data_IF_859504225276
#
_entry.id   IF_859504225276
#
_cell.length_a   1.000
_cell.length_b   1.000
_cell.length_c   1.000
_cell.angle_alpha   90.00
_cell.angle_beta   90.00
_cell.angle_gamma   90.00
#
_symmetry.space_group_name_H-M   'P 1'
#
loop_
_entity.id
_entity.type
_entity.pdbx_description
1 polymer ?
#
# COMPACT_ATOMS: atom_id res chain seq x y z
N UNK A 1 -22.84 7.20 -11.75
CA UNK A 1 -22.80 7.37 -10.23
C UNK A 1 -21.99 6.69 -9.53
N UNK A 2 -19.93 7.09 -9.14
CA UNK A 2 -19.68 6.28 -8.56
C UNK A 2 -20.27 5.87 -7.29
N UNK A 3 -20.07 4.10 -7.01
CA UNK A 3 -20.43 4.21 -5.41
C UNK A 3 -19.29 4.80 -4.05
N UNK A 4 -18.30 4.95 -4.23
CA UNK A 4 -17.57 5.93 -3.57
C UNK A 4 -17.85 7.39 -3.59
N UNK A 5 -18.78 7.93 -4.43
CA UNK A 5 -19.07 9.35 -4.49
C UNK A 5 -19.11 9.69 -3.50
N UNK A 6 -20.34 8.87 -2.64
CA UNK A 6 -21.37 10.02 -1.09
C UNK A 6 -19.90 9.64 -0.02
N UNK A 7 -18.55 8.65 0.01
CA UNK A 7 -17.61 8.94 0.61
C UNK A 7 -16.91 10.29 0.78
N UNK A 8 -17.02 11.20 -0.17
CA UNK A 8 -16.58 12.46 -0.21
C UNK A 8 -17.23 13.80 0.68
N UNK A 9 -18.44 13.61 1.13
CA UNK A 9 -18.98 14.03 1.57
C UNK A 9 -19.22 13.88 2.95
N UNK A 10 -18.68 12.95 3.20
CA UNK A 10 -18.35 12.79 4.94
C UNK A 10 -17.03 13.81 5.35
N UNK A 11 -17.43 13.98 6.48
CA UNK A 11 -16.45 15.72 7.14
C UNK A 11 -15.22 15.24 7.42
N UNK A 12 -14.75 16.34 6.68
CA UNK A 12 -13.59 16.90 6.27
C UNK A 12 -12.42 15.63 5.35
N UNK A 13 -13.19 14.51 4.75
CA UNK A 13 -12.96 13.48 3.93
C UNK A 13 -11.98 14.09 2.77
N UNK A 14 -12.33 15.28 2.17
CA UNK A 14 -12.57 15.59 0.74
C UNK A 14 -11.22 16.54 0.75
N UNK A 15 -11.20 17.25 1.97
CA UNK A 15 -9.91 18.20 2.42
C UNK A 15 -8.88 17.45 2.78
N UNK A 16 -8.71 16.21 3.29
CA UNK A 16 -7.53 15.63 3.69
C UNK A 16 -7.16 14.34 2.58
N UNK A 17 -8.02 14.23 1.72
CA UNK A 17 -7.20 13.60 0.64
C UNK A 17 -6.61 14.74 -0.39
N UNK A 18 -7.54 15.62 -0.60
CA UNK A 18 -6.97 16.92 -1.29
C UNK A 18 -5.68 17.56 -0.82
N UNK A 19 -5.48 17.40 0.47
CA UNK A 19 -4.15 17.87 1.31
C UNK A 19 -2.78 16.63 0.73
N UNK A 20 -3.07 15.75 0.86
CA UNK A 20 -3.02 14.60 0.73
C UNK A 20 -1.99 14.61 -0.74
N UNK A 21 -2.60 14.74 -1.81
CA UNK A 21 -2.82 14.89 -3.20
C UNK A 21 -1.74 16.28 -3.55
N UNK A 22 -2.04 17.18 -2.86
CA UNK A 22 -0.88 18.80 -2.70
C UNK A 22 0.54 18.35 -2.32
N UNK A 23 0.19 17.28 -0.82
CA UNK A 23 1.55 16.89 -0.31
C UNK A 23 2.87 16.21 -1.54
N UNK A 24 1.79 15.55 -1.78
CA UNK A 24 2.52 14.29 -2.99
C UNK A 24 3.19 15.23 -4.34
N UNK A 25 2.30 15.55 -4.66
CA UNK A 25 2.06 16.52 -5.95
C UNK A 25 4.03 17.36 -5.59
N UNK A 26 3.92 18.24 -4.61
CA UNK A 26 5.04 18.89 -4.18
C UNK A 26 6.00 18.08 -3.91
N UNK A 27 5.90 16.83 -3.38
CA UNK A 27 7.58 15.70 -3.16
C UNK A 27 7.56 16.06 -4.36
N UNK A 28 6.93 14.76 -5.53
CA UNK A 28 7.14 14.56 -6.68
C UNK A 28 7.84 15.96 -7.92
N UNK A 29 7.49 17.00 -7.04
CA UNK A 29 7.85 18.11 -8.36
C UNK A 29 9.37 18.54 -7.71
N UNK A 30 9.70 18.23 -6.67
CA UNK A 30 10.97 18.76 -5.76
C UNK A 30 11.90 18.56 -6.53
N UNK A 31 13.47 19.09 -6.35
CA UNK A 31 14.37 18.79 -7.23
C UNK A 31 15.24 17.78 -6.78
N UNK A 32 15.18 17.37 -5.38
CA UNK A 32 15.95 16.39 -5.22
C UNK A 32 15.57 14.71 -6.18
N UNK A 33 14.77 15.39 -6.52
CA UNK A 33 13.66 13.72 -7.62
C UNK A 33 14.24 14.17 -8.84
N UNK A 34 14.89 15.42 -9.32
CA UNK A 34 15.18 15.42 -10.92
C UNK A 34 16.29 14.55 -11.76
N UNK A 35 16.79 13.66 -10.82
CA UNK A 35 17.97 13.56 -11.47
C UNK A 35 18.61 12.43 -10.77
N UNK A 36 17.63 10.90 -10.33
CA UNK A 36 18.11 10.24 -10.19
C UNK A 36 16.66 9.01 -9.30
N UNK A 37 15.90 8.92 -10.40
CA UNK A 37 14.63 8.16 -10.17
C UNK A 37 14.91 6.59 -10.16
N UNK A 38 16.05 5.90 -10.72
CA UNK A 38 16.22 4.74 -10.01
C UNK A 38 16.38 4.32 -9.00
N UNK A 39 17.98 4.95 -8.28
CA UNK A 39 18.45 4.67 -7.18
C UNK A 39 17.40 5.21 -5.92
N UNK A 40 16.76 6.33 -6.23
CA UNK A 40 15.40 6.91 -5.26
C UNK A 40 14.40 5.73 -5.05
N UNK A 41 13.76 5.18 -6.25
CA UNK A 41 13.07 4.46 -6.05
C UNK A 41 13.58 3.06 -5.82
N UNK A 42 14.79 2.99 -5.27
CA UNK A 42 15.49 1.61 -4.96
C UNK A 42 15.18 1.74 -3.74
N UNK A 43 15.66 2.83 -2.93
CA UNK A 43 15.89 3.24 -1.51
C UNK A 43 14.27 3.30 -0.82
N UNK A 44 13.39 4.02 -1.79
CA UNK A 44 12.35 4.20 -1.40
C UNK A 44 11.49 2.34 -1.11
N UNK A 45 11.80 1.80 -2.03
CA UNK A 45 11.49 -0.15 -1.86
C UNK A 45 12.28 -0.32 -0.85
N UNK A 46 13.54 -0.10 -0.24
CA UNK A 46 13.80 -1.05 1.16
C UNK A 46 13.25 0.10 2.50
N UNK A 47 12.84 1.43 1.80
CA UNK A 47 12.18 1.57 3.32
C UNK A 47 11.02 1.39 3.74
N UNK A 48 10.26 1.10 2.60
CA UNK A 48 8.74 0.72 2.10
C UNK A 48 8.81 -0.60 3.12
N UNK A 49 9.68 -1.83 2.15
CA UNK A 49 10.41 -2.92 2.85
C UNK A 49 10.37 -2.71 4.25
N UNK A 50 11.42 -2.03 4.59
CA UNK A 50 11.65 -2.30 6.33
C UNK A 50 10.14 -1.58 7.24
N UNK A 51 9.85 -0.57 6.72
CA UNK A 51 7.91 -0.20 7.44
C UNK A 51 6.96 -1.23 7.30
N UNK A 52 7.43 -1.84 6.26
CA UNK A 52 5.83 -2.83 6.21
C UNK A 52 6.46 -3.65 7.09
N UNK A 53 7.76 -4.52 7.31
CA UNK A 53 8.14 -5.71 8.56
C UNK A 53 7.98 -5.05 9.61
N UNK A 54 8.29 -3.73 10.24
CA UNK A 54 7.82 -3.60 11.86
C UNK A 54 6.59 -3.18 11.56
N UNK A 55 5.56 -3.13 11.27
CA UNK A 55 4.25 -3.67 10.90
C UNK A 55 3.88 -4.29 10.83
N UNK A 56 4.41 -5.86 10.58
CA UNK A 56 4.35 -7.19 11.02
C UNK A 56 4.84 -7.26 12.20
N UNK A 57 5.68 -6.64 13.27
CA UNK A 57 6.36 -6.34 14.39
C UNK A 57 7.80 -7.46 14.12
N UNK A 58 8.32 -7.30 12.81
CA UNK A 58 9.81 -7.70 12.46
C UNK A 58 10.47 -6.76 12.77
N UNK A 59 11.84 -6.50 13.51
CA UNK A 59 12.83 -5.43 13.51
C UNK A 59 13.83 -6.08 12.67
N UNK A 60 13.75 -5.00 11.13
CA UNK A 60 14.08 -4.98 10.30
C UNK A 60 14.64 -3.58 9.24
N UNK A 61 15.71 -3.08 9.92
CA UNK A 61 16.18 -2.03 9.51
C UNK A 61 16.22 -1.90 7.93
N UNK A 62 16.72 -0.73 7.08
CA UNK A 62 16.81 -0.62 5.70
C UNK A 62 18.63 -1.05 5.73
N UNK A 63 19.44 -1.07 6.19
CA UNK A 63 20.79 -1.39 6.53
C UNK A 63 21.02 -2.74 6.52
N UNK A 64 20.17 -3.20 7.22
CA UNK A 64 20.23 -5.21 7.46
C UNK A 64 19.34 -5.53 5.91
N UNK A 65 18.56 -5.15 5.30
CA UNK A 65 17.73 -5.51 4.46
C UNK A 65 18.90 -5.01 3.03
N UNK A 66 18.94 -3.77 3.11
CA UNK A 66 20.27 -3.68 1.70
C UNK A 66 21.62 -4.69 1.92
N UNK A 67 22.13 -5.02 3.42
CA UNK A 67 22.95 -6.17 3.54
C UNK A 67 22.75 -7.63 2.41
N UNK A 68 21.50 -7.95 2.96
CA UNK A 68 21.12 -9.20 2.41
C UNK A 68 21.46 -10.21 3.72
N UNK A 69 21.48 -9.77 4.70
CA UNK A 69 21.60 -10.70 6.21
C UNK A 69 20.11 -10.72 6.72
N UNK A 70 19.21 -12.00 6.38
CA UNK A 70 18.04 -12.26 6.45
C UNK A 70 17.87 -13.50 5.80
N UNK A 71 17.25 -14.62 6.75
CA UNK A 71 17.24 -16.15 6.36
C UNK A 71 15.49 -16.07 6.76
N UNK A 72 14.65 -14.94 6.91
CA UNK A 72 13.38 -15.13 7.48
C UNK A 72 12.47 -15.03 5.87
N UNK A 73 11.53 -16.30 6.09
CA UNK A 73 10.79 -16.19 4.54
C UNK A 73 10.02 -15.15 4.08
N UNK A 74 9.28 -14.60 5.63
CA UNK A 74 8.67 -13.02 5.56
C UNK A 74 9.27 -12.19 5.09
N UNK A 75 10.61 -11.81 5.30
CA UNK A 75 11.48 -10.57 5.41
C UNK A 75 11.85 -10.92 3.82
N UNK A 76 11.81 -12.67 3.36
CA UNK A 76 12.25 -12.73 1.44
C UNK A 76 10.75 -12.17 0.75
N UNK A 77 9.55 -12.58 1.48
CA UNK A 77 8.36 -12.49 0.75
C UNK A 77 8.07 -10.83 0.39
N UNK A 78 8.54 -9.80 1.45
CA UNK A 78 8.04 -8.72 1.34
C UNK A 78 9.02 -8.00 0.53
N UNK A 79 10.64 -8.41 0.39
CA UNK A 79 11.23 -7.50 -0.79
C UNK A 79 10.70 -8.45 -1.93
N UNK A 80 11.13 -9.35 -1.93
CA UNK A 80 10.12 -9.69 -3.37
C UNK A 80 9.01 -8.69 -4.13
N UNK A 81 7.94 -8.85 -3.46
CA UNK A 81 6.95 -8.07 -3.60
C UNK A 81 7.94 -6.08 -4.00
N UNK A 82 8.09 -5.89 -3.52
CA UNK A 82 9.00 -4.65 -3.88
C UNK A 82 9.19 -4.42 -5.20
N UNK A 83 10.36 -5.48 -5.12
CA UNK A 83 10.75 -5.97 -6.55
C UNK A 83 9.94 -6.03 -7.81
N UNK A 84 9.16 -6.65 -7.46
CA UNK A 84 7.86 -6.93 -8.29
C UNK A 84 6.82 -5.81 -8.61
N UNK A 85 6.91 -4.86 -7.75
CA UNK A 85 5.71 -4.08 -8.22
C UNK A 85 5.48 -2.99 -8.79
N UNK A 86 6.68 -2.91 -9.39
CA UNK A 86 6.42 -1.68 -10.82
C UNK A 86 6.09 -2.67 -11.53
N UNK A 87 6.38 -3.92 -11.96
CA UNK A 87 5.65 -4.69 -13.49
C UNK A 87 3.89 -4.82 -12.87
N UNK A 88 4.02 -4.69 -12.01
CA UNK A 88 2.50 -5.17 -11.52
C UNK A 88 1.45 -3.58 -11.67
N UNK A 89 1.83 -2.81 -11.50
CA UNK A 89 1.43 -1.37 -12.08
C UNK A 89 0.62 -1.33 -13.04
N UNK A 90 0.98 -1.29 -14.42
CA UNK A 90 0.24 -1.43 -15.50
C UNK A 90 -1.13 -2.82 -15.15
N UNK A 91 -0.61 -4.09 -14.76
CA UNK A 91 -1.91 -5.37 -14.80
C UNK A 91 -2.55 -4.65 -14.03
N UNK A 92 -2.57 -4.40 -12.77
CA UNK A 92 -3.71 -3.81 -11.63
C UNK A 92 -4.84 -3.87 -12.05
N UNK A 93 -4.62 -2.81 -12.85
CA UNK A 93 -6.34 -1.88 -13.13
C UNK A 93 -6.52 -3.32 -14.63
N UNK A 94 -6.24 -3.72 -14.85
CA UNK A 94 -6.79 -5.20 -16.13
C UNK A 94 -6.81 -6.15 -15.37
N UNK A 95 -5.69 -6.80 -14.17
CA UNK A 95 -6.24 -8.34 -13.47
C UNK A 95 -6.24 -8.09 -12.55
N UNK A 96 -7.22 -7.13 -11.68
CA UNK A 96 -6.93 -7.45 -9.97
C UNK A 96 -7.08 -8.81 -9.28
N UNK A 97 -8.01 -9.54 -9.71
CA UNK A 97 -7.78 -10.58 -9.00
C UNK A 97 -6.24 -11.51 -9.33
N UNK A 98 -6.09 -11.23 -10.77
CA UNK A 98 -4.70 -12.08 -10.67
C UNK A 98 -3.60 -11.26 -9.86
N UNK A 99 -3.68 -10.23 -9.91
CA UNK A 99 -2.26 -9.36 -9.04
C UNK A 99 -2.47 -9.38 -7.86
N UNK A 100 -3.56 -9.53 -7.04
CA UNK A 100 -4.01 -10.24 -5.51
C UNK A 100 -3.39 -11.08 -5.63
N UNK A 101 -4.03 -12.41 -6.29
CA UNK A 101 -3.51 -13.91 -5.91
C UNK A 101 -1.75 -13.95 -6.57
N UNK A 102 -1.06 -13.06 -7.51
CA UNK A 102 0.35 -13.17 -7.50
C UNK A 102 0.94 -12.48 -6.09
N UNK A 103 0.65 -11.14 -5.86
CA UNK A 103 1.25 -10.59 -4.27
C UNK A 103 1.45 -11.75 -3.26
N UNK A 104 0.21 -12.31 -2.89
CA UNK A 104 0.37 -13.77 -1.81
C UNK A 104 1.40 -14.54 -2.45
N UNK A 105 1.24 -14.83 -3.46
CA UNK A 105 1.89 -16.15 -3.87
C UNK A 105 3.53 -15.79 -3.47
N UNK A 106 3.79 -14.17 -4.13
CA UNK A 106 5.22 -13.84 -4.18
C UNK A 106 5.36 -13.47 -2.30
N UNK A 107 4.63 -12.96 -1.27
CA UNK A 107 4.77 -13.58 -0.04
C UNK A 107 4.89 -14.04 0.46
N UNK A 108 4.47 -15.72 0.46
CA UNK A 108 3.98 -16.81 0.77
C UNK A 108 4.91 -17.81 0.49
N UNK A 109 6.07 -17.32 -0.96
CA UNK A 109 6.82 -18.45 -1.33
C UNK A 109 7.40 -19.41 -1.06
N UNK A 110 8.14 -18.77 0.54
CA UNK A 110 9.24 -19.52 1.09
C UNK A 110 8.53 -19.80 2.38
N UNK A 111 7.64 -19.93 2.44
CA UNK A 111 7.08 -20.19 3.75
C UNK A 111 6.57 -21.62 4.00
N UNK A 112 7.08 -22.37 5.35
CA UNK A 112 7.18 -23.94 5.16
C UNK A 112 5.79 -24.78 5.08
N UNK A 113 4.81 -23.91 5.18
CA UNK A 113 3.27 -24.62 5.44
C UNK A 113 2.47 -24.20 3.82
N UNK A 114 3.41 -23.70 3.30
CA UNK A 114 2.77 -23.60 1.32
C UNK A 114 2.65 -24.95 0.20
N UNK A 115 1.89 -24.77 -0.38
CA UNK A 115 1.34 -25.86 -0.49
C UNK A 115 1.27 -27.41 0.47
N UNK A 116 1.09 -27.09 1.79
CA UNK A 116 0.20 -28.21 2.39
C UNK A 116 -0.62 -27.76 3.49
N UNK A 117 -0.41 -26.91 3.86
CA UNK A 117 -1.80 -26.09 4.21
C UNK A 117 -2.72 -24.85 3.84
N UNK A 118 -2.12 -24.37 2.80
CA UNK A 118 -2.81 -23.33 2.10
C UNK A 118 -2.18 -23.77 0.58
N UNK A 119 -2.91 -23.17 -0.66
CA UNK A 119 -2.39 -22.87 -1.77
C UNK A 119 -1.84 -21.28 -1.80
N UNK A 120 -0.70 -20.97 -2.41
CA UNK A 120 -0.33 -19.63 -2.28
C UNK A 120 -0.93 -18.92 -4.08
N UNK A 121 -1.31 -18.03 -3.91
CA UNK A 121 -2.57 -17.05 -4.16
C UNK A 121 -3.87 -17.68 -4.83
N UNK A 122 -4.24 -18.71 -3.34
CA UNK A 122 -5.86 -18.93 -3.81
C UNK A 122 -6.49 -18.08 -2.76
N UNK A 123 -7.54 -17.59 -3.74
CA UNK A 123 -8.65 -16.94 -2.23
C UNK A 123 -9.25 -17.44 -1.42
N UNK A 124 -9.48 -17.40 -0.04
CA UNK A 124 -10.09 -18.74 0.62
C UNK A 124 -11.16 -17.29 1.59
N UNK A 125 -12.36 -17.27 0.73
CA UNK A 125 -13.60 -16.68 1.68
C UNK A 125 -14.95 -17.35 1.56
N UNK A 126 -15.91 -16.88 1.91
CA UNK A 126 -16.87 -17.23 2.21
C UNK A 126 -17.75 -16.57 0.97
N UNK A 127 -19.34 -16.80 0.96
CA UNK A 127 -19.99 -16.33 -0.25
C UNK A 127 -19.61 -14.68 -0.30
N UNK A 128 -20.27 -14.02 1.21
CA UNK A 128 -19.98 -12.75 1.15
C UNK A 128 -18.36 -12.23 1.03
N UNK A 129 -17.24 -12.40 1.52
CA UNK A 129 -16.13 -12.18 1.13
C UNK A 129 -15.76 -11.91 -0.24
N UNK A 130 -16.38 -13.41 -0.94
CA UNK A 130 -16.15 -13.44 -2.51
C UNK A 130 -16.86 -12.43 -3.17
N UNK A 131 -18.31 -11.68 -2.45
CA UNK A 131 -18.79 -10.90 -3.16
C UNK A 131 -18.13 -9.74 -3.07
N UNK A 132 -17.37 -9.08 -1.76
CA UNK A 132 -16.91 -8.04 -1.72
C UNK A 132 -15.98 -7.97 -2.46
N UNK A 133 -14.88 -9.29 -2.50
CA UNK A 133 -13.23 -9.17 -3.36
C UNK A 133 -14.08 -8.60 -4.83
N UNK A 134 -14.91 -9.65 -4.97
CA UNK A 134 -15.25 -9.14 -6.71
C UNK A 134 -16.25 -7.91 -6.98
N UNK A 135 -16.81 -7.17 -5.92
CA UNK A 135 -16.63 -5.62 -6.26
C UNK A 135 -16.06 -4.76 -6.16
N UNK A 136 -14.65 -5.28 -5.41
CA UNK A 136 -13.13 -4.37 -4.85
C UNK A 136 -12.41 -4.51 -6.64
N UNK A 137 -12.46 -5.60 -7.04
CA UNK A 137 -12.00 -5.94 -8.26
C UNK A 137 -12.49 -4.82 -9.33
N UNK A 138 -14.51 -5.28 -9.33
CA UNK A 138 -14.67 -4.37 -10.01
C UNK A 138 -14.57 -2.67 -10.42
N UNK A 139 -14.07 -2.33 -8.99
CA UNK A 139 -13.64 -1.11 -8.63
C UNK A 139 -12.51 -0.90 -8.97
N UNK A 140 -11.86 -1.37 -9.03
CA UNK A 140 -10.25 -1.42 -9.62
C UNK A 140 -10.64 -1.39 -11.49
N UNK A 141 -10.87 -2.26 -11.91
CA UNK A 141 -11.33 -2.12 -12.91
C UNK A 141 -11.72 -1.62 -13.94
N UNK A 142 -12.77 -0.87 -13.13
CA UNK A 142 -13.82 0.07 -14.18
C UNK A 142 -13.38 1.12 -12.95
N UNK A 143 -12.45 1.97 -13.20
CA UNK A 143 -12.07 2.95 -12.11
C UNK A 143 -12.98 4.74 -12.85
N UNK A 144 -14.15 5.32 -12.04
CA UNK A 144 -14.43 6.56 -12.25
C UNK A 144 -13.33 7.94 -12.03
N UNK A 145 -13.36 8.85 -13.22
CA UNK A 145 -12.75 9.64 -13.17
C UNK A 145 -12.55 11.09 -11.76
N UNK A 146 -13.62 10.35 -11.45
CA UNK A 146 -14.76 11.77 -9.94
C UNK A 146 -13.77 10.97 -8.91
N UNK A 147 -13.01 10.02 -8.70
CA UNK A 147 -12.74 9.11 -7.41
C UNK A 147 -10.86 9.72 -7.23
N UNK A 148 -10.78 10.31 -6.04
CA UNK A 148 -9.44 10.37 -6.14
C UNK A 148 -8.49 8.83 -5.75
N UNK A 149 -7.67 9.29 -6.74
CA UNK A 149 -5.99 8.13 -5.83
C UNK A 149 -6.09 7.91 -4.57
N UNK A 150 -6.20 8.64 -3.71
CA UNK A 150 -5.95 7.79 -2.16
C UNK A 150 -7.10 7.79 -2.03
N UNK A 151 -8.52 7.86 -2.44
CA UNK A 151 -9.58 7.32 -1.50
C UNK A 151 -9.68 5.95 -2.18
N UNK A 152 -9.48 6.39 -3.42
CA UNK A 152 -9.11 4.37 -4.25
C UNK A 152 -8.16 3.56 -3.56
N UNK A 153 -6.92 4.02 -3.40
CA UNK A 153 -6.13 3.10 -2.31
C UNK A 153 -6.72 3.14 -0.84
N UNK A 154 -6.83 4.11 -0.06
CA UNK A 154 -7.67 3.70 1.58
C UNK A 154 -8.62 3.02 1.28
N UNK A 155 -9.77 2.51 0.07
CA UNK A 155 -10.98 1.56 0.22
C UNK A 155 -9.87 0.37 -0.39
N UNK A 156 -9.06 0.11 -1.41
CA UNK A 156 -8.48 -1.17 -1.60
C UNK A 156 -8.02 -1.61 0.14
N UNK A 157 -7.00 -1.06 0.50
CA UNK A 157 -6.24 -1.42 1.40
C UNK A 157 -7.11 -1.47 2.99
N UNK A 158 -8.84 -0.72 3.03
CA UNK A 158 -9.00 -1.20 4.39
C UNK A 158 -10.14 -2.20 4.01
N UNK A 159 -10.51 -2.50 2.54
CA UNK A 159 -11.55 -3.82 2.07
C UNK A 159 -10.56 -5.00 2.12
N UNK A 160 -9.55 -5.08 2.35
CA UNK A 160 -8.21 -6.62 1.97
C UNK A 160 -7.57 -6.39 3.41
N UNK A 161 -7.65 -5.86 4.39
CA UNK A 161 -7.69 -5.81 5.56
C UNK A 161 -8.91 -5.96 6.37
N UNK A 162 -10.40 -5.92 5.56
CA UNK A 162 -11.49 -6.47 6.63
C UNK A 162 -11.80 -7.56 6.22
N UNK A 163 -11.65 -8.11 4.92
CA UNK A 163 -11.95 -8.64 3.92
C UNK A 163 -10.61 -10.14 4.51
N UNK A 164 -9.61 -10.18 4.37
CA UNK A 164 -8.94 -10.72 4.36
C UNK A 164 -8.59 -12.33 3.58
N UNK A 165 -8.55 -11.51 2.44
CA UNK A 165 -8.89 -13.10 1.43
C UNK A 165 -8.26 -14.20 1.42
N UNK A 166 -7.14 -14.03 2.08
CA UNK A 166 -5.92 -15.14 2.16
C UNK A 166 -5.93 -15.94 3.71
N UNK A 167 -5.65 -17.04 3.65
CA UNK A 167 -4.96 -17.62 5.10
C UNK A 167 -3.78 -16.41 5.77
N UNK A 168 -3.19 -16.55 5.23
CA UNK A 168 -2.22 -15.90 6.16
C UNK A 168 -1.43 -14.16 5.06
N UNK A 169 -0.46 -13.65 5.52
CA UNK A 169 0.10 -12.76 4.71
C UNK A 169 -0.97 -11.50 4.31
N UNK A 170 -1.80 -11.52 4.26
CA UNK A 170 -2.92 -10.17 4.08
C UNK A 170 -2.67 -8.99 4.01
N UNK A 171 -1.90 -8.55 5.38
CA UNK A 171 -1.49 -7.45 5.65
C UNK A 171 -0.44 -7.03 4.35
N UNK A 172 0.68 -7.32 3.99
CA UNK A 172 1.96 -7.18 3.56
C UNK A 172 0.73 -6.98 2.21
N UNK A 173 -0.32 -8.02 1.60
CA UNK A 173 -0.97 -7.86 0.23
C UNK A 173 -1.72 -6.94 0.22
N UNK A 174 -2.74 -6.06 1.23
CA UNK A 174 -3.08 -4.98 1.09
C UNK A 174 -2.05 -3.76 1.01
N UNK A 175 -1.40 -3.29 1.45
CA UNK A 175 -0.66 -2.42 1.45
C UNK A 175 0.19 -1.96 0.34
N UNK A 176 0.68 -3.41 -0.11
CA UNK A 176 1.00 -3.47 -1.79
C UNK A 176 0.11 -3.17 -2.50
N UNK A 177 -0.78 -3.65 -2.39
CA UNK A 177 -2.14 -3.50 -3.30
C UNK A 177 -2.58 -2.15 -3.65
N UNK A 178 -3.07 -1.20 -2.13
CA UNK A 178 -3.30 0.30 -2.33
C UNK A 178 -2.19 0.76 -2.73
N UNK A 179 -0.56 0.88 -2.80
CA UNK A 179 0.31 1.36 -3.58
C UNK A 179 0.16 0.90 -4.96
N UNK A 180 -0.63 0.05 -5.34
CA UNK A 180 -0.77 -0.44 -7.08
C UNK A 180 -1.62 0.46 -7.28
N UNK A 181 -2.93 0.65 -6.35
CA UNK A 181 -3.82 1.49 -7.01
C UNK A 181 -3.46 3.08 -7.01
N UNK A 182 -2.59 3.69 -5.93
CA UNK A 182 -2.00 4.87 -6.34
C UNK A 182 -1.35 5.23 -7.44
N UNK A 183 -0.48 4.18 -7.59
CA UNK A 183 0.22 4.27 -9.47
C UNK A 183 -0.52 4.05 -10.41
N UNK A 184 -1.45 3.72 -10.30
CA UNK A 184 -2.61 3.01 -11.37
C UNK A 184 -3.03 4.21 -11.74
N UNK A 185 -3.77 5.14 -11.20
CA UNK A 185 -4.73 6.24 -11.10
C UNK A 185 -3.56 7.22 -10.89
N UNK A 186 -2.03 7.20 -11.37
CA UNK A 186 -0.91 8.21 -11.69
C UNK A 186 -0.97 9.33 -10.45
N UNK A 187 -1.65 8.91 -9.21
CA UNK A 187 -0.71 10.08 -8.19
C UNK A 187 0.46 9.52 -7.91
N UNK A 188 0.86 8.29 -7.92
CA UNK A 188 1.90 7.63 -7.63
C UNK A 188 2.87 6.48 -8.75
N UNK A 189 3.21 6.84 -9.98
CA UNK A 189 3.18 5.96 -11.05
C UNK A 189 4.26 5.73 -10.50
N UNK A 190 5.49 5.93 -10.30
CA UNK A 190 7.14 5.33 -9.82
C UNK A 190 7.15 4.73 -8.27
N UNK A 191 5.93 4.64 -7.56
CA UNK A 191 6.14 4.43 -6.71
C UNK A 191 6.65 4.77 -5.11
N UNK A 192 6.96 6.29 -5.23
CA UNK A 192 8.06 6.57 -4.86
C UNK A 192 7.31 7.68 -3.39
N UNK A 193 5.98 6.97 -2.75
CA UNK A 193 5.43 7.19 -1.91
C UNK A 193 5.68 6.25 -0.90
N UNK A 194 6.32 6.27 0.52
CA UNK A 194 6.74 5.71 1.17
C UNK A 194 5.37 5.36 2.49
N UNK A 195 4.03 4.66 2.00
CA UNK A 195 2.87 5.14 2.73
C UNK A 195 3.16 4.19 3.76
N UNK A 196 3.49 2.97 3.72
CA UNK A 196 4.13 2.13 4.73
C UNK A 196 4.57 2.62 5.95
N UNK A 197 5.66 3.60 5.52
CA UNK A 197 6.30 4.47 6.61
C UNK A 197 5.37 5.22 7.13
N UNK A 198 4.76 5.84 6.49
CA UNK A 198 3.75 7.10 6.81
C UNK A 198 2.57 6.47 7.87
N UNK A 199 1.97 4.69 7.81
CA UNK A 199 1.58 4.42 8.65
C UNK A 199 1.84 4.44 9.63
N UNK A 200 3.41 3.72 9.85
CA UNK A 200 4.03 3.15 10.35
C UNK A 200 4.39 4.05 11.53
N UNK A 201 4.84 5.55 11.37
CA UNK A 201 4.80 6.52 11.72
C UNK A 201 3.52 7.00 12.86
N UNK A 202 2.61 6.75 12.29
CA UNK A 202 1.30 7.06 12.79
C UNK A 202 0.66 5.82 13.55
N UNK A 203 1.38 4.91 14.16
CA UNK A 203 1.02 4.41 15.28
C UNK A 203 1.01 4.45 16.72
N UNK A 204 -0.43 3.99 17.05
CA UNK A 204 -1.13 3.45 17.26
C UNK A 204 -2.45 3.48 16.61
N UNK A 205 -2.73 4.92 15.54
CA UNK A 205 -3.92 5.38 15.23
C UNK A 205 -4.26 4.48 13.86
N UNK A 206 -2.94 3.97 13.12
CA UNK A 206 -3.07 3.38 11.48
C UNK A 206 -4.09 2.02 12.43
N UNK A 207 -4.02 1.57 13.71
CA UNK A 207 -4.67 -0.29 14.11
C UNK A 207 -5.89 0.15 14.23
N UNK A 208 -6.20 1.63 15.02
CA UNK A 208 -7.42 2.13 15.47
C UNK A 208 -8.68 2.17 14.35
N UNK A 209 -8.09 3.10 13.09
CA UNK A 209 -8.60 3.23 12.33
C UNK A 209 -9.11 2.49 11.18
N UNK A 210 -7.84 1.31 11.27
CA UNK A 210 -8.53 -0.02 10.65
C UNK A 210 -9.34 -0.70 11.63
N UNK A 211 -9.12 -0.59 11.92
CA UNK A 211 -10.60 -1.76 13.65
C UNK A 211 -11.97 -0.75 12.95
N UNK A 212 -11.62 0.79 13.04
CA UNK A 212 -13.09 1.74 12.40
C UNK A 212 -13.49 1.41 11.43
N UNK A 213 -13.07 1.06 10.35
CA UNK A 213 -13.38 0.98 8.95
C UNK A 213 -13.93 -0.41 8.83
N UNK A 214 -13.54 -1.37 10.07
CA UNK A 214 -14.26 -3.00 9.79
C UNK A 214 -15.78 -2.88 10.39
N UNK A 215 -15.96 -1.70 11.14
CA UNK A 215 -17.49 -1.35 11.66
C UNK A 215 -18.26 -0.95 10.39
N UNK A 216 -17.49 -0.65 8.91
CA UNK A 216 -18.63 0.14 7.97
C UNK A 216 -19.43 1.20 8.44
N UNK A 217 -19.35 1.90 9.92
CA UNK A 217 -20.26 2.55 10.37
C UNK A 217 -19.58 4.07 9.67
N UNK A 218 -20.39 5.28 9.37
CA UNK A 218 -19.98 6.68 8.38
C UNK A 218 -18.61 7.06 9.75
N UNK A 219 -18.68 7.14 10.76
CA UNK A 219 -17.53 7.75 11.71
C UNK A 219 -16.36 6.72 11.43
N UNK A 220 -16.64 5.65 11.62
CA UNK A 220 -15.29 4.36 10.85
C UNK A 220 -14.93 4.77 9.77
N UNK A 221 -15.40 4.64 9.02
CA UNK A 221 -14.84 4.96 7.04
C UNK A 221 -14.68 6.31 7.24
N UNK A 222 -15.06 7.07 7.79
CA UNK A 222 -14.34 8.66 7.78
C UNK A 222 -12.90 8.56 8.56
N UNK A 223 -13.00 8.13 9.28
CA UNK A 223 -11.48 8.31 10.64
C UNK A 223 -10.22 7.23 9.66
N UNK A 224 -10.98 5.98 8.71
CA UNK A 224 -9.93 5.68 7.91
C UNK A 224 -9.58 6.62 7.25
N UNK A 225 -10.44 6.68 5.93
CA UNK A 225 -10.14 8.34 5.26
C UNK A 225 -9.30 8.98 5.16
N UNK A 226 -10.18 9.68 6.57
CA UNK A 226 -8.48 10.81 7.01
C UNK A 226 -7.17 10.10 7.67
N UNK A 227 -7.10 9.02 7.95
CA UNK A 227 -5.89 8.66 8.48
C UNK A 227 -4.79 8.28 7.46
N UNK A 228 -5.33 7.26 6.35
CA UNK A 228 -4.97 7.47 4.86
C UNK A 228 -4.31 8.62 4.27
N UNK A 229 -5.01 9.60 4.30
CA UNK A 229 -4.76 11.03 3.65
C UNK A 229 -3.56 11.38 4.89
N UNK A 230 -3.59 11.33 5.85
CA UNK A 230 -2.22 11.09 6.54
C UNK A 230 -0.96 10.75 6.65
N UNK A 231 -1.12 9.56 6.30
CA UNK A 231 0.06 8.67 5.89
C UNK A 231 0.23 8.67 4.98
N UNK A 232 -0.36 9.42 3.60
CA UNK A 232 -0.23 9.54 2.69
C UNK A 232 1.34 11.04 2.85
N UNK A 233 0.84 12.35 3.65
CA UNK A 233 1.54 13.08 3.93
C UNK A 233 2.82 12.26 4.86
N UNK A 234 2.92 11.90 5.08
CA UNK A 234 4.29 11.65 6.42
C UNK A 234 5.16 10.29 5.68
N UNK A 235 4.33 9.74 4.65
CA UNK A 235 5.19 8.84 3.18
C UNK A 235 6.00 9.97 2.66
N UNK A 236 5.21 10.50 1.78
CA UNK A 236 5.92 11.61 1.22
C UNK A 236 7.13 12.52 1.73
N UNK A 237 6.86 13.19 3.53
CA UNK A 237 8.16 13.59 4.14
C UNK A 237 9.21 12.25 4.32
N UNK A 238 8.86 11.38 4.67
CA UNK A 238 10.19 10.11 4.55
C UNK A 238 10.79 10.42 2.87
N UNK A 239 9.91 10.22 1.82
CA UNK A 239 10.79 9.88 0.85
C UNK A 239 11.44 11.27 0.46
N UNK A 240 11.32 12.74 1.09
CA UNK A 240 12.01 13.39 0.69
C UNK A 240 13.34 13.19 1.45
N UNK A 241 13.32 12.63 2.71
CA UNK A 241 14.32 12.82 3.73
C UNK A 241 15.49 11.76 3.29
N UNK A 242 15.31 10.54 2.83
CA UNK A 242 15.87 9.61 1.83
C UNK A 242 16.35 10.39 0.46
N UNK A 243 15.85 11.04 0.00
CA UNK A 243 16.42 11.56 -1.07
C UNK A 243 17.38 12.43 -0.62
N UNK A 244 16.95 13.76 0.38
CA UNK A 244 18.13 14.04 1.36
C UNK A 244 19.88 13.65 1.58
N UNK A 245 19.04 12.26 2.21
CA UNK A 245 20.29 11.74 2.58
C UNK A 245 21.07 10.96 1.52
N UNK A 246 20.45 10.69 0.07
CA UNK A 246 21.06 10.06 -0.74
C UNK A 246 22.06 11.32 -1.73
N UNK A 247 21.77 12.91 -1.91
CA UNK A 247 22.13 13.60 -2.21
C UNK A 247 23.33 14.46 -1.43
N UNK A 248 23.52 13.82 0.03
CA UNK A 248 24.51 14.07 0.72
C UNK A 248 25.54 12.99 0.66
N UNK A 249 25.58 12.17 0.66
CA UNK A 249 26.49 10.88 0.33
C UNK A 249 27.01 10.83 -0.93
N UNK A 250 26.50 11.71 -2.40
CA UNK A 250 26.87 11.86 -3.28
C UNK A 250 27.59 13.20 -3.62
N UNK A 251 28.22 13.94 -2.19
CA UNK A 251 28.72 15.23 -2.15
C UNK A 251 29.93 14.81 -1.71
#
# INVERSE_FOLDING_TARGET
>A
MDPLAPLLELSEVADALENARTTVDRMLWHEALRGGDELVASEVALHSASATLALEGYDCDVERLRAGDFDDPIVSGVLRIEETLPALSDVWPVSPRFVLAKLHLLATRDFPDAGTDFEPGRIEVDKSGSARINALCALVANPTKEIPAAMAAAVVHGELLAVRPFPVANNVVARAASRLALASKGLDPNLLITVDAGHLERQPEYVGAQRAWSTGTPDGVRSWLKHYGKALEAGAAETLQICTELMRDAG
#
